data_IF_087270118848
#
_entry.id   IF_087270118848
#
_cell.length_a   1.000
_cell.length_b   1.000
_cell.length_c   1.000
_cell.angle_alpha   90.00
_cell.angle_beta   90.00
_cell.angle_gamma   90.00
#
_symmetry.space_group_name_H-M   'P 1'
#
loop_
_entity.id
_entity.type
_entity.pdbx_description
1 polymer ?
#
# COMPACT_ATOMS: atom_id res chain seq x y z
N UNK A 1 13.69 -11.68 2.76
CA UNK A 1 14.96 -11.16 1.64
C UNK A 1 14.42 -10.32 0.19
N UNK A 2 12.70 -10.32 0.35
CA UNK A 2 12.50 -9.47 -0.60
C UNK A 2 12.47 -8.23 -0.10
N UNK A 3 12.01 -7.80 0.96
CA UNK A 3 11.98 -5.87 1.25
C UNK A 3 13.75 -5.43 1.22
N UNK A 4 15.25 -6.39 1.37
CA UNK A 4 16.52 -5.85 0.75
C UNK A 4 16.24 -6.04 -0.34
N UNK A 5 16.09 -6.57 -1.49
CA UNK A 5 16.12 -6.42 -2.62
C UNK A 5 15.09 -4.90 -3.43
N UNK A 6 13.95 -5.14 -2.58
CA UNK A 6 13.20 -3.83 -2.67
C UNK A 6 13.63 -2.42 -2.31
N UNK A 7 14.14 -2.59 -1.25
CA UNK A 7 14.62 -1.43 -0.78
C UNK A 7 16.22 -0.93 -1.15
N UNK A 8 17.05 -1.94 -1.93
CA UNK A 8 18.48 -1.69 -2.75
C UNK A 8 17.53 -1.18 -4.03
N UNK A 9 16.36 -1.55 -4.66
CA UNK A 9 16.29 -1.44 -5.94
C UNK A 9 15.53 -0.16 -6.04
N UNK A 10 14.79 0.25 -4.72
CA UNK A 10 14.26 2.16 -4.58
C UNK A 10 15.55 2.97 -4.23
N UNK A 11 16.62 2.53 -3.65
CA UNK A 11 17.27 3.34 -3.29
C UNK A 11 18.01 3.77 -4.52
N UNK A 12 18.25 3.57 -5.52
CA UNK A 12 18.49 3.76 -7.06
C UNK A 12 17.92 4.70 -7.58
N UNK A 13 16.85 4.98 -7.28
CA UNK A 13 15.42 6.15 -7.88
C UNK A 13 15.79 7.19 -7.34
N UNK A 14 16.22 8.11 -7.73
CA UNK A 14 16.53 9.59 -6.65
C UNK A 14 15.12 10.40 -6.69
N UNK A 15 14.24 9.93 -7.05
CA UNK A 15 12.69 10.46 -6.52
C UNK A 15 12.44 9.38 -5.61
N UNK A 16 12.98 8.66 -5.04
CA UNK A 16 12.44 7.94 -3.77
C UNK A 16 13.52 7.58 -2.64
N UNK A 17 13.29 8.38 -1.68
CA UNK A 17 13.79 8.30 -0.17
C UNK A 17 13.43 7.04 0.55
N UNK A 18 14.49 6.15 0.57
CA UNK A 18 14.20 5.41 1.71
C UNK A 18 14.46 5.31 3.24
N UNK A 19 13.38 5.59 3.74
CA UNK A 19 13.77 5.91 5.34
C UNK A 19 13.85 4.20 5.96
N UNK A 20 14.86 3.73 5.67
CA UNK A 20 15.74 2.65 6.28
C UNK A 20 14.76 1.01 6.66
N UNK A 21 15.10 0.42 7.81
CA UNK A 21 14.13 -0.78 7.85
C UNK A 21 14.46 -0.97 9.44
N UNK A 22 13.62 -1.06 9.92
CA UNK A 22 13.33 -0.82 11.54
C UNK A 22 12.74 -2.50 11.78
N UNK A 23 13.36 -3.05 12.55
CA UNK A 23 12.67 -4.36 13.14
C UNK A 23 11.81 -3.97 14.22
N UNK A 24 11.54 -2.92 14.97
CA UNK A 24 10.36 -2.30 16.00
C UNK A 24 10.34 -1.07 15.53
N UNK A 25 9.90 -0.52 14.38
CA UNK A 25 9.95 1.21 14.51
C UNK A 25 8.16 1.56 15.22
N UNK A 26 8.40 2.05 16.14
CA UNK A 26 6.86 2.44 17.02
C UNK A 26 6.32 3.13 16.44
N UNK A 27 5.42 2.98 16.08
CA UNK A 27 4.40 3.37 15.43
C UNK A 27 4.00 5.33 15.42
N UNK A 28 4.56 5.80 16.53
CA UNK A 28 4.34 6.91 16.20
C UNK A 28 5.61 8.36 15.98
N UNK A 29 6.93 7.50 16.02
CA UNK A 29 7.83 7.73 15.29
C UNK A 29 8.03 7.42 13.52
N UNK A 30 6.93 5.96 13.31
CA UNK A 30 6.36 6.52 11.81
C UNK A 30 5.40 7.48 11.32
N UNK A 31 4.91 7.83 12.53
CA UNK A 31 4.27 8.94 11.64
C UNK A 31 4.86 10.36 11.86
N UNK A 32 6.12 10.58 13.02
CA UNK A 32 6.77 11.89 12.78
C UNK A 32 7.35 12.17 11.57
N UNK A 33 7.87 10.85 10.43
CA UNK A 33 8.51 10.90 9.52
C UNK A 33 7.48 10.89 8.34
N UNK A 34 6.00 11.01 8.33
CA UNK A 34 5.40 10.98 7.45
C UNK A 34 5.49 10.64 6.38
N UNK A 35 5.70 9.48 5.75
CA UNK A 35 6.22 8.58 4.80
C UNK A 35 5.10 8.91 3.88
N UNK A 36 5.14 9.13 2.76
CA UNK A 36 3.97 8.74 1.61
C UNK A 36 3.76 7.07 1.11
N UNK A 37 4.84 6.22 1.61
CA UNK A 37 4.39 4.99 1.46
C UNK A 37 5.46 3.85 2.19
N UNK A 38 5.01 2.69 2.89
CA UNK A 38 5.14 2.18 4.08
C UNK A 38 5.01 0.38 3.02
N UNK A 39 6.13 -0.30 2.89
CA UNK A 39 5.99 -1.57 2.64
C UNK A 39 6.39 -2.51 3.22
N UNK A 40 5.85 -3.74 3.66
CA UNK A 40 5.95 -4.56 4.42
C UNK A 40 5.76 -5.86 4.35
N UNK A 41 6.47 -6.92 4.93
CA UNK A 41 5.81 -8.43 4.48
C UNK A 41 4.59 -8.65 5.98
N UNK A 42 3.74 -8.94 4.83
CA UNK A 42 2.50 -9.47 5.03
C UNK A 42 2.13 -10.20 6.60
N UNK A 43 3.06 -11.31 6.63
CA UNK A 43 2.76 -12.01 7.87
C UNK A 43 3.65 -11.67 8.80
N UNK A 44 4.44 -9.89 8.62
CA UNK A 44 5.28 -10.25 9.86
C UNK A 44 4.76 -8.47 10.34
N UNK A 45 3.58 -8.37 9.97
CA UNK A 45 3.24 -6.52 10.71
C UNK A 45 1.15 -7.38 10.85
N UNK A 46 1.17 -7.28 12.25
CA UNK A 46 -0.20 -6.98 12.76
C UNK A 46 -0.98 -6.27 12.32
N UNK A 47 -2.61 -6.55 11.42
CA UNK A 47 -3.31 -5.84 10.84
C UNK A 47 -3.75 -4.66 11.64
N UNK A 48 -4.16 -4.53 13.07
CA UNK A 48 -4.16 -3.83 14.23
C UNK A 48 -2.89 -2.45 13.72
N UNK A 49 -1.91 -2.40 13.16
CA UNK A 49 -0.74 -1.76 13.20
C UNK A 49 -0.91 -0.94 11.93
N UNK A 50 -1.67 -1.68 10.88
CA UNK A 50 -1.64 -1.37 9.48
C UNK A 50 -2.90 -0.29 9.55
N UNK A 51 -3.57 -0.58 10.69
CA UNK A 51 -5.03 0.69 10.76
C UNK A 51 -4.86 1.49 11.48
N UNK A 52 -3.97 1.44 12.61
CA UNK A 52 -3.63 2.60 13.43
C UNK A 52 -2.95 3.65 12.07
N UNK A 53 -1.66 3.10 11.78
CA UNK A 53 -0.72 4.21 10.11
C UNK A 53 -1.94 4.24 9.81
N UNK A 54 -2.90 3.66 8.84
CA UNK A 54 -4.30 4.30 8.16
C UNK A 54 -4.89 5.62 8.46
N UNK A 55 -5.14 6.17 10.07
CA UNK A 55 -5.59 6.39 10.60
C UNK A 55 -5.13 8.31 10.91
N UNK A 56 -3.96 7.65 11.52
CA UNK A 56 -2.60 8.44 11.98
C UNK A 56 -2.29 9.47 10.61
N UNK A 57 -1.99 8.81 9.52
CA UNK A 57 -1.48 9.55 8.26
C UNK A 57 -2.23 8.90 6.81
N UNK A 58 -3.21 10.04 7.02
CA UNK A 58 -3.87 9.88 5.74
C UNK A 58 -3.38 10.17 4.63
N UNK A 59 -3.68 9.53 3.34
CA UNK A 59 -2.80 9.62 1.74
C UNK A 59 -2.10 8.26 2.20
N UNK A 60 -1.39 7.73 3.39
CA UNK A 60 -0.71 6.88 3.01
C UNK A 60 -0.47 5.30 2.38
N UNK A 61 -0.24 5.23 1.73
CA UNK A 61 -0.10 4.15 0.53
C UNK A 61 0.71 3.12 1.12
N UNK A 62 -0.13 1.86 1.92
CA UNK A 62 0.58 0.74 2.48
C UNK A 62 0.76 -0.44 1.09
N UNK A 63 1.95 -0.98 1.07
CA UNK A 63 2.10 -2.33 0.26
C UNK A 63 2.80 -3.42 1.13
N UNK A 64 1.81 -4.58 1.38
CA UNK A 64 2.00 -5.76 1.54
C UNK A 64 2.78 -6.88 0.54
N UNK A 65 3.99 -6.73 1.03
CA UNK A 65 4.63 -8.14 0.40
C UNK A 65 4.37 -9.61 0.41
N UNK A 66 3.43 -10.73 0.44
CA UNK A 66 3.66 -12.11 0.16
C UNK A 66 5.07 -12.53 -0.63
N UNK A 67 5.88 -13.08 0.01
CA UNK A 67 7.39 -13.21 -0.48
C UNK A 67 6.85 -15.02 -1.25
N UNK A 68 6.14 -15.64 -0.40
CA UNK A 68 5.85 -16.37 -0.94
C UNK A 68 4.77 -17.23 -2.46
N UNK A 69 4.48 -15.95 -2.74
CA UNK A 69 3.43 -16.21 -3.59
C UNK A 69 4.17 -14.89 -4.80
N UNK A 70 4.76 -13.98 -4.54
CA UNK A 70 5.42 -13.05 -4.83
C UNK A 70 4.22 -12.15 -5.56
N UNK A 71 3.41 -11.70 -4.44
CA UNK A 71 2.51 -10.57 -4.85
C UNK A 71 2.46 -9.43 -3.51
N UNK A 72 1.83 -8.64 -4.23
CA UNK A 72 1.93 -7.53 -3.23
C UNK A 72 0.40 -7.14 -3.32
N UNK A 73 0.07 -6.72 -1.96
CA UNK A 73 -1.40 -5.93 -1.42
C UNK A 73 -1.10 -4.85 -1.44
N UNK A 74 -1.79 -3.75 -1.93
CA UNK A 74 -2.26 -2.74 -1.92
C UNK A 74 -3.33 -2.09 -1.17
N UNK A 75 -2.97 -1.50 -0.19
CA UNK A 75 -4.02 -0.74 0.66
C UNK A 75 -3.88 0.81 0.68
N UNK A 76 -4.98 1.73 -0.02
CA UNK A 76 -4.76 3.28 -0.15
C UNK A 76 -5.96 3.74 1.41
N UNK A 77 -5.28 4.59 2.40
CA UNK A 77 -5.89 5.04 3.75
C UNK A 77 -6.32 5.97 3.57
N UNK A 78 -7.28 5.99 2.53
CA UNK A 78 -8.40 7.24 2.46
C UNK A 78 -9.43 7.29 3.18
N UNK A 79 -9.44 8.29 4.15
CA UNK A 79 -10.66 8.43 4.69
C UNK A 79 -11.10 8.87 4.56
N UNK A 80 -13.02 9.27 4.71
CA UNK A 80 -14.00 9.59 4.26
C UNK A 80 -15.22 10.00 5.25
N UNK A 81 -15.48 10.94 5.79
CA UNK A 81 -16.55 11.49 7.00
C UNK A 81 -17.80 11.81 6.23
N UNK A 82 -18.30 11.53 7.19
CA UNK A 82 -20.59 11.89 6.81
C UNK A 82 -20.70 10.86 5.61
N UNK A 83 -20.29 9.92 5.61
CA UNK A 83 -20.71 9.38 3.99
C UNK A 83 -21.88 8.49 4.35
N UNK A 84 -22.70 9.29 3.82
CA UNK A 84 -24.20 8.32 3.52
C UNK A 84 -24.30 6.93 3.33
N UNK A 85 -25.61 5.78 3.10
CA UNK A 85 -25.24 4.52 2.92
C UNK A 85 -25.14 4.32 1.04
N UNK A 86 -25.85 5.84 0.60
CA UNK A 86 -25.97 5.85 -0.89
C UNK A 86 -24.22 6.15 -1.55
N UNK A 87 -23.76 7.25 -0.56
CA UNK A 87 -22.16 7.52 -0.46
C UNK A 87 -21.10 5.89 -0.86
N UNK A 88 -21.87 5.07 0.14
CA UNK A 88 -20.73 3.71 0.43
C UNK A 88 -21.40 2.85 -0.93
N UNK A 89 -23.02 3.25 -1.50
CA UNK A 89 -23.14 2.14 -2.42
C UNK A 89 -21.94 2.84 -3.95
N UNK A 90 -22.02 3.71 -4.20
CA UNK A 90 -21.19 4.56 -5.04
C UNK A 90 -19.63 4.15 -5.08
N UNK A 91 -19.21 4.49 -3.71
CA UNK A 91 -18.02 3.45 -3.54
C UNK A 91 -17.52 2.70 -4.20
N UNK A 92 -18.43 1.75 -3.39
CA UNK A 92 -18.64 0.16 -3.75
C UNK A 92 -18.42 0.06 -5.55
N UNK A 93 -19.35 0.92 -6.03
CA UNK A 93 -19.51 0.56 -7.66
C UNK A 93 -17.95 1.03 -8.09
N UNK A 94 -17.80 2.14 -7.65
CA UNK A 94 -16.60 2.95 -8.45
C UNK A 94 -15.20 1.64 -8.51
N UNK A 95 -14.91 1.46 -7.18
CA UNK A 95 -14.13 0.82 -6.95
C UNK A 95 -14.12 -0.72 -7.94
N UNK A 96 -15.02 -1.54 -8.20
CA UNK A 96 -16.02 -2.37 -9.28
C UNK A 96 -15.16 -2.10 -10.45
N UNK A 97 -15.55 -1.18 -10.85
CA UNK A 97 -15.04 -0.50 -12.01
C UNK A 97 -13.28 -0.51 -11.94
N UNK A 98 -13.32 0.01 -11.37
CA UNK A 98 -11.16 -0.21 -11.56
C UNK A 98 -10.55 -1.08 -11.52
N UNK A 99 -11.09 -1.92 -11.28
CA UNK A 99 -10.62 -3.46 -10.61
C UNK A 99 -10.56 -4.27 -12.19
N UNK A 100 -12.01 -4.03 -12.48
CA UNK A 100 -12.53 -4.69 -13.90
C UNK A 100 -11.32 -4.06 -15.03
N UNK A 101 -11.05 -2.55 -15.36
CA UNK A 101 -10.51 -2.21 -16.23
C UNK A 101 -8.55 -2.22 -16.09
N UNK A 102 -8.32 -2.66 -15.28
CA UNK A 102 -6.63 -2.86 -15.07
C UNK A 102 -6.39 -4.11 -15.16
N UNK A 103 -7.81 -5.34 -15.18
CA UNK A 103 -8.01 -6.59 -15.62
C UNK A 103 -7.58 -6.76 -17.24
N UNK A 104 -8.32 -5.80 -17.90
CA UNK A 104 -8.32 -5.54 -19.53
C UNK A 104 -7.41 -5.26 -20.56
N UNK A 105 -6.36 -4.48 -19.17
CA UNK A 105 -5.22 -4.33 -20.34
C UNK A 105 -3.60 -4.95 -19.56
N UNK A 106 -3.69 -6.30 -18.71
CA UNK A 106 -3.24 -6.93 -18.66
C UNK A 106 -3.01 -8.37 -19.65
N UNK A 107 -4.50 -8.20 -20.70
CA UNK A 107 -4.87 -9.51 -21.34
C UNK A 107 -4.36 -8.69 -23.28
N UNK A 108 -3.71 -7.57 -22.98
CA UNK A 108 -3.02 -7.81 -24.53
C UNK A 108 -1.86 -8.21 -24.86
N UNK A 109 -2.07 -9.37 -25.56
CA UNK A 109 -1.10 -10.20 -26.28
C UNK A 109 0.28 -9.04 -27.02
N UNK A 110 1.24 -8.93 -26.86
CA UNK A 110 2.47 -8.60 -27.52
C UNK A 110 2.02 -9.35 -28.46
N UNK A 111 2.09 -8.01 -29.70
CA UNK A 111 1.64 -8.43 -30.92
C UNK A 111 3.60 -8.63 -31.37
N UNK A 112 3.54 -9.70 -31.74
CA UNK A 112 4.70 -9.98 -33.24
C UNK A 112 5.88 -9.33 -33.78
#
# INVERSE_FOLDING_TARGET
MALMGIEASLGLDPECEVIGRAPTIDPQELCSLHPDVTIFELDAVPPELLYALSKEIPGLLLIGIDPESNRALLWSGQQAEGLSSQDLTQIIHQARFSISASREKNEQPTKT
#
